data_IF_803568592883
#
_entry.id   IF_803568592883
#
_cell.length_a   1.000
_cell.length_b   1.000
_cell.length_c   1.000
_cell.angle_alpha   90.00
_cell.angle_beta   90.00
_cell.angle_gamma   90.00
#
_symmetry.space_group_name_H-M   'P 1'
#
loop_
_entity.id
_entity.type
_entity.pdbx_description
1 polymer ?
#
# COMPACT_ATOMS: atom_id res chain seq x y z
N UNK A 1 -0.21 20.65 -7.09
CA UNK A 1 -0.37 20.88 -5.77
C UNK A 1 0.19 19.93 -4.80
N UNK A 2 0.75 20.19 -3.94
CA UNK A 2 1.17 19.04 -3.35
C UNK A 2 0.49 19.10 -1.91
N UNK A 3 -0.19 17.96 -1.59
CA UNK A 3 -1.14 18.08 0.00
C UNK A 3 -0.61 17.47 0.97
N UNK A 4 0.14 17.51 1.80
CA UNK A 4 0.87 16.69 3.16
C UNK A 4 0.03 16.59 4.33
N UNK A 5 0.22 15.52 4.74
CA UNK A 5 -0.50 15.47 6.06
C UNK A 5 0.65 15.12 6.84
N UNK A 6 0.61 16.18 7.72
CA UNK A 6 1.57 15.86 8.99
C UNK A 6 1.07 14.85 10.52
N UNK A 7 1.73 14.06 10.48
CA UNK A 7 1.27 13.24 12.01
C UNK A 7 1.98 14.29 12.95
N UNK A 8 0.76 14.92 14.02
CA UNK A 8 1.74 15.90 14.91
C UNK A 8 2.33 15.39 16.34
N UNK A 9 2.45 13.89 16.52
CA UNK A 9 2.90 12.91 17.18
C UNK A 9 4.35 12.86 17.01
N UNK A 10 5.03 12.68 15.51
CA UNK A 10 5.88 12.07 15.26
C UNK A 10 7.01 13.23 13.91
N UNK A 11 6.23 13.98 13.60
CA UNK A 11 6.49 14.67 12.24
C UNK A 11 6.47 14.59 10.83
N UNK A 12 6.12 13.05 10.79
CA UNK A 12 6.05 12.60 9.45
C UNK A 12 5.45 13.23 8.35
N UNK A 13 5.81 13.47 7.24
CA UNK A 13 4.96 13.70 6.19
C UNK A 13 4.96 12.90 4.93
N UNK A 14 3.42 12.43 4.96
CA UNK A 14 3.33 11.43 3.78
C UNK A 14 2.41 12.61 2.57
N UNK A 15 3.16 12.56 1.38
CA UNK A 15 2.19 13.47 0.52
C UNK A 15 1.20 12.72 -0.01
N UNK A 16 -0.14 13.57 -0.02
CA UNK A 16 -1.23 12.47 -0.60
C UNK A 16 -0.86 11.85 -1.79
N UNK A 17 0.03 11.98 -2.78
CA UNK A 17 0.54 11.61 -4.01
C UNK A 17 1.59 10.71 -3.27
N UNK A 18 1.81 10.41 -2.32
CA UNK A 18 3.15 9.20 -2.11
C UNK A 18 2.18 8.08 -2.85
N UNK A 19 3.55 7.36 -4.05
CA UNK A 19 3.12 6.12 -4.46
C UNK A 19 3.84 4.94 -3.18
N UNK A 20 3.14 3.17 -3.45
CA UNK A 20 3.75 2.34 -2.96
C UNK A 20 5.11 2.35 -3.27
N UNK A 21 6.93 2.55 -2.29
CA UNK A 21 8.10 2.15 -2.57
C UNK A 21 7.93 0.68 -3.77
N UNK A 22 8.87 1.16 -5.10
CA UNK A 22 8.98 -0.61 -5.74
C UNK A 22 10.12 -0.83 -5.67
N UNK A 23 10.38 -2.19 -5.26
CA UNK A 23 11.58 -2.51 -4.96
C UNK A 23 11.57 -4.14 -5.41
N UNK A 24 12.45 -5.13 -5.25
CA UNK A 24 12.63 -6.46 -5.57
C UNK A 24 11.10 -6.69 -6.59
N UNK A 25 10.83 -6.05 -7.87
CA UNK A 25 10.23 -6.56 -8.92
C UNK A 25 8.66 -6.38 -8.18
N UNK A 26 8.11 -5.44 -7.01
CA UNK A 26 7.19 -5.25 -6.34
C UNK A 26 6.92 -3.66 -5.82
N UNK A 27 5.69 -3.69 -6.02
CA UNK A 27 5.14 -2.29 -4.89
C UNK A 27 5.30 -2.83 -4.07
N UNK A 28 5.47 -2.58 -3.05
CA UNK A 28 5.56 -2.68 -0.94
C UNK A 28 4.54 -2.04 -0.24
N UNK A 29 3.58 -2.19 0.27
CA UNK A 29 2.69 -1.61 1.21
C UNK A 29 2.30 -2.47 2.79
N UNK A 30 3.82 -1.51 3.08
CA UNK A 30 3.80 -1.80 4.53
C UNK A 30 2.77 -1.79 5.83
N UNK A 31 1.68 -0.97 5.45
CA UNK A 31 0.32 -1.02 6.37
C UNK A 31 -0.91 -1.06 5.60
N UNK A 32 -1.90 -2.11 6.04
CA UNK A 32 -3.38 -2.37 5.79
C UNK A 32 -3.90 -2.96 6.74
N UNK A 33 -4.66 -2.31 7.88
CA UNK A 33 -5.33 -2.54 8.58
C UNK A 33 -6.31 -3.80 7.78
N UNK A 34 -6.53 -4.96 8.95
CA UNK A 34 -7.48 -5.89 8.53
C UNK A 34 -8.94 -5.94 8.16
N UNK A 35 -10.16 -6.55 7.26
CA UNK A 35 -11.34 -6.16 6.97
C UNK A 35 -12.09 -6.29 7.63
N UNK A 36 -12.18 -6.64 8.85
CA UNK A 36 -12.38 -6.52 10.29
C UNK A 36 -12.72 -5.14 11.00
N UNK A 37 -11.76 -4.45 10.93
CA UNK A 37 -11.51 -2.91 11.51
C UNK A 37 -12.62 -2.07 10.40
N UNK A 38 -13.74 -1.81 10.67
CA UNK A 38 -14.41 -0.67 10.08
C UNK A 38 -14.61 0.31 10.47
N UNK A 39 -13.79 0.74 11.58
CA UNK A 39 -13.95 2.43 11.83
C UNK A 39 -12.30 2.68 11.51
N UNK A 40 -11.49 2.09 10.44
CA UNK A 40 -10.24 2.53 10.05
C UNK A 40 -10.16 1.77 8.65
N UNK A 41 -10.94 1.97 7.61
CA UNK A 41 -11.07 1.45 6.80
C UNK A 41 -9.43 1.36 5.62
N UNK A 42 -8.90 0.68 5.61
CA UNK A 42 -7.80 0.46 4.47
C UNK A 42 -8.15 0.65 3.04
N UNK A 43 -7.34 0.96 1.94
CA UNK A 43 -7.84 1.08 0.80
C UNK A 43 -6.89 1.18 -0.40
N UNK A 44 -6.80 -0.41 -0.58
CA UNK A 44 -5.51 -0.23 -1.90
C UNK A 44 -6.13 0.38 -3.16
N UNK A 45 -5.05 0.90 -3.56
CA UNK A 45 -5.33 1.53 -4.73
C UNK A 45 -4.20 1.62 -6.10
N UNK A 46 -4.87 0.90 -7.14
CA UNK A 46 -4.16 0.41 -8.36
C UNK A 46 -4.50 1.38 -9.24
N UNK A 47 -3.80 2.06 -10.14
CA UNK A 47 -3.75 3.00 -11.44
C UNK A 47 -2.71 2.21 -12.42
N UNK A 48 -3.49 2.26 -13.60
CA UNK A 48 -2.69 2.05 -15.01
C UNK A 48 -3.15 3.05 -15.27
N UNK A 49 -2.10 3.80 -15.85
CA UNK A 49 -1.64 4.94 -16.40
C UNK A 49 -1.69 4.67 -17.87
N UNK A 50 -1.34 3.01 -18.31
CA UNK A 50 -0.66 2.79 -19.68
C UNK A 50 -2.14 2.46 -20.53
N UNK A 51 -1.49 1.98 -21.78
CA UNK A 51 -2.47 1.99 -23.08
C UNK A 51 -3.58 0.45 -23.17
N UNK A 52 -2.40 -0.53 -22.45
CA UNK A 52 -2.79 -1.85 -22.37
C UNK A 52 -3.43 -2.16 -21.00
N UNK A 53 -4.05 -3.40 -20.74
CA UNK A 53 -4.51 -3.82 -19.84
C UNK A 53 -3.08 -4.55 -18.55
N UNK A 54 -3.21 -4.36 -16.98
CA UNK A 54 -2.27 -5.30 -16.79
C UNK A 54 -2.97 -5.70 -15.65
N UNK A 55 -1.94 -7.01 -15.33
CA UNK A 55 -2.69 -8.55 -14.87
C UNK A 55 -1.84 -8.16 -13.38
N UNK A 56 -2.35 -7.82 -12.29
CA UNK A 56 -2.08 -7.97 -11.02
C UNK A 56 -2.20 -9.07 -10.01
N UNK A 57 -1.04 -9.21 -9.52
CA UNK A 57 -1.11 -10.08 -8.01
C UNK A 57 -1.05 -9.65 -6.88
N UNK A 58 -1.37 -9.92 -6.14
CA UNK A 58 -1.76 -9.37 -4.92
C UNK A 58 -1.29 -10.10 -3.17
N UNK A 59 0.08 -10.49 -3.08
CA UNK A 59 0.27 -11.59 -1.42
C UNK A 59 0.33 -10.57 -0.32
N UNK A 60 0.21 -11.48 0.67
CA UNK A 60 0.00 -10.54 1.69
C UNK A 60 0.68 -11.53 2.97
N UNK A 61 0.99 -10.95 3.73
CA UNK A 61 1.85 -11.41 5.10
C UNK A 61 1.51 -10.63 6.10
N UNK A 62 0.48 -11.74 7.42
CA UNK A 62 -0.03 -10.74 8.09
C UNK A 62 1.04 -10.01 9.31
N UNK A 63 0.56 -10.07 10.84
CA UNK A 63 1.68 -9.38 11.72
C UNK A 63 1.90 -10.68 12.64
N UNK A 64 1.27 -11.58 12.73
CA UNK A 64 1.94 -13.23 13.31
C UNK A 64 2.78 -13.48 11.71
N UNK A 65 2.87 -13.45 11.31
CA UNK A 65 4.48 -13.59 9.52
C UNK A 65 3.81 -14.88 9.11
N UNK A 66 2.23 -14.97 9.00
CA UNK A 66 1.52 -15.95 8.30
C UNK A 66 1.01 -15.32 7.00
N UNK A 67 1.53 -15.91 5.61
CA UNK A 67 1.11 -15.90 4.42
C UNK A 67 -0.23 -15.68 4.54
N UNK A 68 -0.81 -15.02 3.63
CA UNK A 68 -2.06 -14.87 2.74
C UNK A 68 -2.76 -16.39 2.44
N UNK A 69 -3.76 -17.23 2.48
CA UNK A 69 -4.00 -18.18 2.25
C UNK A 69 -4.21 -18.74 0.26
N UNK A 70 -3.99 -17.17 -0.16
CA UNK A 70 -3.81 -17.54 -1.76
C UNK A 70 -3.65 -16.11 -2.33
N UNK A 71 -3.10 -15.81 -3.26
CA UNK A 71 -2.84 -14.38 -3.99
C UNK A 71 -4.30 -13.87 -4.56
N UNK A 72 -4.32 -12.77 -4.34
CA UNK A 72 -5.61 -12.25 -5.34
C UNK A 72 -5.28 -11.41 -6.46
N UNK A 73 -5.69 -12.36 -7.31
CA UNK A 73 -5.59 -11.78 -9.00
C UNK A 73 -6.67 -10.84 -9.37
N UNK A 74 -6.24 -9.75 -10.73
CA UNK A 74 -7.45 -9.22 -11.05
C UNK A 74 -6.28 -8.65 -12.72
N UNK A 75 -7.18 -8.56 -13.68
CA UNK A 75 -6.88 -7.25 -14.55
C UNK A 75 -7.27 -5.92 -14.17
N UNK A 76 -6.48 -5.12 -14.43
CA UNK A 76 -6.47 -4.22 -14.55
C UNK A 76 -6.52 -2.86 -15.49
N UNK A 77 -7.48 -2.66 -16.26
CA UNK A 77 -7.82 -1.88 -17.54
C UNK A 77 -6.91 -1.17 -18.05
N UNK A 78 -6.27 -0.47 -19.09
CA UNK A 78 -5.99 0.46 -19.87
C UNK A 78 -6.69 1.92 -19.01
N UNK A 79 -5.97 2.94 -19.07
CA UNK A 79 -6.53 4.19 -18.41
C UNK A 79 -7.79 3.76 -17.59
N UNK A 80 -7.37 2.96 -16.18
CA UNK A 80 -8.00 3.04 -15.44
C UNK A 80 -7.69 2.92 -13.77
N UNK A 81 -8.70 3.25 -12.71
CA UNK A 81 -8.46 2.89 -11.38
C UNK A 81 -8.93 2.48 -10.79
N UNK A 82 -8.66 1.11 -10.12
CA UNK A 82 -9.28 0.17 -9.29
C UNK A 82 -8.82 0.97 -7.77
N UNK A 83 -9.98 0.80 -6.59
CA UNK A 83 -10.11 0.67 -5.33
C UNK A 83 -10.54 -0.15 -4.78
N UNK A 84 -9.77 -1.32 -3.86
CA UNK A 84 -9.91 -2.08 -3.14
C UNK A 84 -10.07 -1.97 -1.86
N UNK A 85 -10.94 -2.46 -1.01
CA UNK A 85 -10.76 -2.45 0.62
C UNK A 85 -9.90 -3.98 1.26
N UNK A 86 -9.66 -3.27 2.14
CA UNK A 86 -9.54 -4.52 3.29
C UNK A 86 -9.80 -6.16 2.77
N UNK A 87 -11.48 -5.92 3.37
CA UNK A 87 -12.42 -6.73 3.35
C UNK A 87 -12.50 -7.58 2.06
N UNK A 88 -12.60 -7.19 0.96
CA UNK A 88 -12.75 -7.48 -0.71
C UNK A 88 -11.19 -8.12 -0.70
N UNK A 89 -10.20 -7.41 -0.48
CA UNK A 89 -9.09 -8.40 -0.77
C UNK A 89 -8.94 -9.56 0.41
N UNK A 90 -9.28 -10.15 1.70
CA UNK A 90 -9.72 -10.62 2.86
C UNK A 90 -10.71 -11.94 2.39
N UNK A 91 -11.83 -11.23 1.90
CA UNK A 91 -12.48 -12.27 1.54
C UNK A 91 -13.27 -12.40 0.02
N UNK A 92 -12.22 -11.80 -1.10
CA UNK A 92 -12.56 -11.84 -1.96
C UNK A 92 -13.88 -10.68 -2.45
N UNK A 93 -13.63 -10.23 -4.10
CA UNK A 93 -14.85 -9.02 -4.33
C UNK A 93 -15.00 -9.77 -5.92
N UNK A 94 -15.59 -8.69 -6.58
CA UNK A 94 -15.83 -9.03 -7.71
C UNK A 94 -14.49 -8.46 -8.93
N UNK A 95 -14.58 -9.26 -9.34
CA UNK A 95 -13.52 -9.07 -10.52
C UNK A 95 -12.09 -9.50 -9.75
N UNK A 96 -12.44 -10.07 -8.16
CA UNK A 96 -10.94 -10.62 -7.77
C UNK A 96 -10.76 -12.21 -8.38
N UNK A 97 -10.08 -12.84 -8.24
CA UNK A 97 -9.59 -14.18 -8.07
C UNK A 97 -8.40 -14.69 -6.94
N UNK A 98 -9.38 -15.89 -6.35
CA UNK A 98 -8.75 -15.51 -4.77
C UNK A 98 -8.62 -14.70 -4.01
N UNK A 99 -8.14 -14.91 -2.83
CA UNK A 99 -8.42 -13.90 -1.18
C UNK A 99 -7.35 -14.68 -1.05
N UNK A 100 -6.84 -12.98 0.09
CA UNK A 100 -6.25 -13.38 1.29
C UNK A 100 -6.31 -13.78 2.31
N UNK A 101 -7.67 -14.28 2.80
CA UNK A 101 -8.41 -15.26 3.93
C UNK A 101 -8.15 -14.27 5.19
N UNK A 102 -8.87 -14.95 5.97
CA UNK A 102 -8.63 -14.05 7.40
C UNK A 102 -7.54 -14.19 7.96
N UNK A 103 -6.53 -13.06 8.53
CA UNK A 103 -5.75 -12.84 8.98
C UNK A 103 -5.02 -12.04 9.91
N UNK A 104 -4.31 -12.40 11.09
CA UNK A 104 -3.72 -12.01 12.51
C UNK A 104 -3.50 -10.15 12.21
N UNK A 105 -4.47 -9.57 12.69
CA UNK A 105 -3.35 -7.64 12.85
C UNK A 105 -3.76 -7.63 11.20
N UNK A 106 -2.60 -6.95 11.20
CA UNK A 106 -2.34 -5.97 9.84
C UNK A 106 -1.89 -6.67 8.69
N UNK A 107 -1.53 -6.47 7.69
CA UNK A 107 -1.59 -6.72 6.59
C UNK A 107 -0.18 -6.01 5.76
N UNK A 108 1.13 -6.64 5.36
CA UNK A 108 1.75 -6.39 4.36
C UNK A 108 1.88 -6.87 3.19
N UNK A 109 1.70 -5.99 2.35
CA UNK A 109 1.40 -6.78 0.85
C UNK A 109 2.86 -6.27 -0.26
N UNK A 110 2.65 -7.33 -1.14
CA UNK A 110 4.04 -7.07 -2.09
C UNK A 110 2.60 -7.24 -3.65
N UNK A 111 2.54 -6.26 -3.86
CA UNK A 111 1.99 -5.75 -5.38
C UNK A 111 2.83 -5.98 -7.05
N UNK A 112 2.53 -7.11 -6.98
CA UNK A 112 3.39 -7.37 -8.53
C UNK A 112 2.51 -7.40 -9.76
N UNK A 113 3.17 -6.65 -11.55
CA UNK A 113 2.20 -6.73 -11.95
C UNK A 113 3.13 -6.75 -13.31
N UNK A 114 2.64 -7.12 -14.28
CA UNK A 114 3.30 -7.32 -15.63
C UNK A 114 3.44 -5.99 -16.37
N UNK A 115 2.90 -5.55 -16.28
CA UNK A 115 3.26 -3.67 -16.75
C UNK A 115 3.23 -3.01 -15.89
N UNK A 116 3.42 -1.78 -15.83
CA UNK A 116 3.86 -0.45 -15.08
C UNK A 116 2.35 -0.02 -14.52
N UNK A 117 2.35 -0.27 -13.29
CA UNK A 117 1.37 0.54 -12.67
C UNK A 117 1.73 1.55 -11.37
N UNK A 118 0.41 2.34 -10.87
CA UNK A 118 0.92 3.08 -9.46
C UNK A 118 -0.01 2.00 -8.37
N UNK A 119 0.61 2.58 -7.07
CA UNK A 119 -0.16 1.51 -5.97
C UNK A 119 -0.10 2.48 -4.81
N UNK A 120 -0.63 2.62 -4.46
CA UNK A 120 -1.04 3.47 -3.38
C UNK A 120 -1.78 2.67 -1.86
N UNK A 121 -1.30 2.90 -0.68
CA UNK A 121 -2.19 2.77 0.63
C UNK A 121 -2.83 4.05 1.23
N UNK A 122 -4.10 4.05 1.02
CA UNK A 122 -4.94 5.10 1.52
C UNK A 122 -5.62 4.70 2.77
N UNK A 123 -6.01 4.97 4.04
CA UNK A 123 -6.81 5.24 5.23
C UNK A 123 -8.09 5.94 5.17
N UNK A 124 -9.06 5.76 5.04
CA UNK A 124 -10.56 5.90 5.24
C UNK A 124 -10.92 6.04 6.59
N UNK A 125 -11.30 7.18 6.96
CA UNK A 125 -12.27 7.62 8.15
C UNK A 125 -13.74 7.98 7.79
N UNK A 126 -14.73 7.04 9.11
CA UNK A 126 -15.87 6.88 8.44
C UNK A 126 -16.68 8.37 8.35
N UNK A 127 -15.88 9.79 9.05
CA UNK A 127 -16.05 11.17 8.45
C UNK A 127 -15.47 11.10 6.92
N UNK A 128 -15.14 10.35 6.20
CA UNK A 128 -14.80 10.78 4.43
C UNK A 128 -13.57 11.29 4.88
N UNK A 129 -12.45 11.40 5.53
CA UNK A 129 -11.24 12.24 5.31
C UNK A 129 -10.00 10.83 5.00
N UNK A 130 -9.23 10.99 3.50
CA UNK A 130 -8.46 10.48 3.48
C UNK A 130 -7.07 10.38 4.10
N UNK A 131 -6.49 9.37 4.50
CA UNK A 131 -4.82 9.76 4.74
C UNK A 131 -3.89 8.50 3.54
N UNK A 132 -3.20 9.08 3.09
CA UNK A 132 -2.47 8.14 2.42
C UNK A 132 -1.14 7.93 3.33
N UNK A 133 -0.71 6.60 3.38
CA UNK A 133 -0.15 5.59 3.89
C UNK A 133 0.99 4.71 2.97
N UNK A 134 1.15 5.02 1.75
CA UNK A 134 1.85 4.77 1.19
C UNK A 134 3.56 4.82 0.85
N UNK A 135 3.87 5.68 1.52
CA UNK A 135 5.60 5.71 1.98
C UNK A 135 5.94 4.81 2.91
N UNK A 136 6.94 3.82 2.41
CA UNK A 136 7.01 2.94 3.32
C UNK A 136 7.97 3.96 4.29
N UNK A 137 8.10 3.13 5.60
CA UNK A 137 9.46 3.31 6.61
C UNK A 137 10.26 2.82 5.58
N UNK A 138 10.82 4.19 5.51
CA UNK A 138 12.75 3.88 4.34
C UNK A 138 13.40 3.35 5.83
N UNK A 139 14.69 3.06 6.02
CA UNK A 139 15.60 3.25 6.80
C UNK A 139 15.96 4.30 7.23
N UNK A 140 15.59 5.09 8.41
CA UNK A 140 15.78 6.34 8.71
C UNK A 140 17.01 6.23 9.77
N UNK A 141 17.87 5.21 10.02
CA UNK A 141 18.87 4.79 10.55
C UNK A 141 20.06 5.06 10.50
N UNK A 142 20.30 5.09 9.05
CA UNK A 142 21.83 4.92 8.65
C UNK A 142 22.17 5.70 7.29
N UNK A 143 22.34 6.99 7.00
CA UNK A 143 23.04 7.85 6.77
C UNK A 143 23.33 9.37 7.43
N UNK A 144 23.51 9.47 8.18
CA UNK A 144 24.32 10.72 8.55
C UNK A 144 26.06 10.55 7.62
N UNK A 145 25.50 11.51 6.67
CA UNK A 145 27.30 11.22 6.09
C UNK A 145 28.02 12.46 7.72
N UNK A 146 29.38 11.76 8.39
CA UNK A 146 30.19 12.28 8.88
C UNK A 146 30.21 13.32 8.99
N UNK A 147 29.91 13.98 9.92
CA UNK A 147 30.57 15.82 10.47
C UNK A 147 31.82 15.63 10.40
N UNK A 148 32.52 15.81 9.70
CA UNK A 148 34.06 16.12 9.41
C UNK A 148 34.16 17.21 10.33
N UNK A 149 35.05 16.28 11.67
CA UNK A 149 35.46 17.86 13.10
C UNK A 149 36.83 18.62 11.56
N UNK A 150 36.61 19.73 11.43
CA UNK A 150 36.89 20.79 11.49
C UNK A 150 37.88 22.02 12.43
N UNK A 151 38.32 21.49 13.02
CA UNK A 151 39.21 22.25 14.26
C UNK A 151 40.41 22.92 13.87
N UNK A 152 40.75 24.15 13.97
CA UNK A 152 41.68 24.96 12.98
C UNK A 152 43.45 24.64 13.20
#
# INVERSE_FOLDING_TARGET
MLAYLRHLDDGFLTGMNALAPFADGAHRVDFLNPGSNHRQASLLRLVNPGAEPAQVAVSGTDDAGEPGAAEVRLALPANTVRMLTSAELEDGGERLEGALGDGTGKWRLRVVSDRPIQVMSLLASPTGHLANLSAGFGDGAADQPGMQDNRP
#
